data_IF_936047556172
#
_entry.id   IF_936047556172
#
_cell.length_a   1.000
_cell.length_b   1.000
_cell.length_c   1.000
_cell.angle_alpha   90.00
_cell.angle_beta   90.00
_cell.angle_gamma   90.00
#
_symmetry.space_group_name_H-M   'P 1'
#
loop_
_entity.id
_entity.type
_entity.pdbx_description
1 polymer ?
#
# COMPACT_ATOMS: atom_id res chain seq x y z
N UNK A 1 10.45 -7.08 17.27
CA UNK A 1 10.86 -6.47 16.14
C UNK A 1 10.71 -7.19 14.92
N UNK A 2 10.10 -6.78 14.24
CA UNK A 2 9.98 -7.59 12.71
C UNK A 2 11.66 -8.23 11.93
N UNK A 3 11.23 -9.27 11.29
CA UNK A 3 12.83 -9.18 10.59
C UNK A 3 12.43 -10.44 9.72
N UNK A 4 13.12 -9.99 8.77
CA UNK A 4 13.50 -11.19 7.24
C UNK A 4 15.05 -11.87 7.08
N UNK A 5 14.95 -12.64 6.47
CA UNK A 5 16.19 -13.22 6.20
C UNK A 5 16.55 -13.60 4.73
N UNK A 6 17.16 -13.77 3.75
CA UNK A 6 17.39 -14.13 2.33
C UNK A 6 17.97 -14.77 2.04
N UNK A 7 18.07 -16.12 1.53
CA UNK A 7 18.26 -17.62 1.75
C UNK A 7 18.57 -17.12 -0.36
N UNK A 8 20.11 -17.03 -0.26
CA UNK A 8 20.81 -18.05 -1.51
C UNK A 8 21.08 -19.45 -1.83
N UNK A 9 21.88 -19.92 -3.04
CA UNK A 9 21.99 -21.37 -3.15
C UNK A 9 23.26 -21.94 -2.50
N UNK A 10 24.23 -21.16 -1.33
CA UNK A 10 25.10 -21.26 -0.30
C UNK A 10 24.56 -20.33 0.61
N UNK A 11 24.05 -19.72 1.18
CA UNK A 11 24.47 -18.71 1.98
C UNK A 11 23.08 -18.19 2.41
N UNK A 12 23.31 -17.61 3.82
CA UNK A 12 22.24 -16.91 4.20
C UNK A 12 22.45 -15.62 4.84
N UNK A 13 21.56 -14.07 4.78
CA UNK A 13 22.27 -13.12 4.96
C UNK A 13 21.98 -13.22 6.76
N UNK A 14 22.34 -12.13 7.18
CA UNK A 14 22.30 -11.92 8.62
C UNK A 14 20.68 -11.07 8.77
N UNK A 15 19.88 -11.15 9.66
CA UNK A 15 18.91 -10.55 10.20
C UNK A 15 18.93 -9.24 9.39
N UNK A 16 18.14 -9.20 8.64
CA UNK A 16 17.80 -7.49 8.29
C UNK A 16 16.29 -7.25 9.26
N UNK A 17 16.43 -6.39 9.75
CA UNK A 17 15.62 -5.56 10.66
C UNK A 17 14.38 -5.07 9.95
N UNK A 18 13.08 -5.22 9.86
CA UNK A 18 11.85 -4.12 9.48
C UNK A 18 11.61 -2.70 10.42
N UNK A 19 12.05 -1.48 9.40
CA UNK A 19 12.09 -0.74 10.25
C UNK A 19 10.80 0.23 9.89
N UNK A 20 10.04 0.07 8.77
CA UNK A 20 9.27 0.82 7.70
C UNK A 20 8.07 0.25 7.65
N UNK A 21 6.97 0.33 6.97
CA UNK A 21 5.54 -0.38 6.32
C UNK A 21 5.12 -1.50 7.04
N UNK A 22 4.68 -2.19 6.54
CA UNK A 22 3.85 -3.66 7.40
C UNK A 22 4.23 -5.00 6.90
N UNK A 23 4.28 -5.93 7.83
CA UNK A 23 5.13 -7.20 7.55
C UNK A 23 4.09 -8.16 6.56
N UNK A 24 4.35 -8.77 5.40
CA UNK A 24 4.04 -9.74 4.64
C UNK A 24 3.75 -10.50 5.27
N UNK A 25 2.53 -11.31 4.89
CA UNK A 25 1.94 -12.24 5.90
C UNK A 25 1.13 -12.32 7.63
N UNK A 26 1.62 -11.46 7.50
CA UNK A 26 0.51 -11.06 8.84
C UNK A 26 -1.14 -10.62 8.63
N UNK A 27 -1.60 -11.55 9.48
CA UNK A 27 -3.20 -11.20 9.04
C UNK A 27 -3.65 -10.08 9.20
N UNK A 28 -2.64 -8.69 10.15
CA UNK A 28 -3.58 -7.31 10.04
C UNK A 28 -2.74 -6.74 9.43
N UNK A 29 -1.79 -7.03 8.57
CA UNK A 29 -0.93 -5.74 8.21
C UNK A 29 -1.79 -5.33 6.53
N UNK A 30 -2.84 -6.46 5.86
CA UNK A 30 -3.72 -6.11 4.85
C UNK A 30 -4.30 -4.88 5.68
N UNK A 31 -5.39 -4.79 6.39
CA UNK A 31 -5.75 -3.93 7.28
C UNK A 31 -5.40 -2.32 7.84
N UNK A 32 -4.13 -2.66 8.31
CA UNK A 32 -3.40 -1.33 8.64
C UNK A 32 -3.07 -0.92 7.03
N UNK A 33 -2.59 -1.14 5.89
CA UNK A 33 -2.16 -0.56 5.01
C UNK A 33 -3.44 -0.35 4.15
N UNK A 34 -4.70 -0.67 4.36
CA UNK A 34 -5.58 -0.35 3.92
C UNK A 34 -6.27 1.33 4.34
N UNK A 35 -5.98 0.88 5.82
CA UNK A 35 -6.50 2.22 6.95
C UNK A 35 -5.24 3.25 6.45
N UNK A 36 -4.35 2.86 6.35
CA UNK A 36 -3.41 4.27 5.61
C UNK A 36 -3.84 4.94 4.77
N UNK A 37 -3.98 4.03 3.61
CA UNK A 37 -4.19 4.72 2.14
C UNK A 37 -6.04 4.91 2.22
N UNK A 38 -6.51 4.72 3.43
CA UNK A 38 -7.87 5.07 3.42
C UNK A 38 -9.21 6.73 2.84
N UNK A 39 -7.76 7.78 3.11
CA UNK A 39 -7.96 9.02 2.39
C UNK A 39 -7.33 9.62 1.56
N UNK A 40 -6.58 8.36 0.85
CA UNK A 40 -5.66 9.11 -0.02
C UNK A 40 -6.39 9.66 -1.51
N UNK A 41 -7.95 9.11 -1.48
CA UNK A 41 -8.34 9.81 -2.76
C UNK A 41 -8.75 11.45 -2.22
N UNK A 42 -9.33 11.89 -1.52
CA UNK A 42 -9.73 12.80 -0.56
C UNK A 42 -8.22 13.61 -0.49
N UNK A 43 -7.05 13.27 -0.18
CA UNK A 43 -5.81 13.79 -0.26
C UNK A 43 -5.56 14.72 -1.65
N UNK A 44 -5.60 13.35 -2.43
CA UNK A 44 -5.50 13.88 -3.91
C UNK A 44 -6.21 14.90 -4.59
N UNK A 45 -7.64 14.57 -4.41
CA UNK A 45 -9.00 15.57 -4.88
C UNK A 45 -8.38 17.56 -4.06
N UNK A 46 -8.04 17.45 -2.60
CA UNK A 46 -7.79 18.51 -2.26
C UNK A 46 -6.65 18.79 -2.61
N UNK A 47 -5.45 18.64 -3.41
CA UNK A 47 -4.63 18.97 -3.98
C UNK A 47 -4.82 19.36 -5.21
N UNK A 48 -5.93 19.30 -6.19
CA UNK A 48 -6.65 19.55 -7.58
C UNK A 48 -6.11 18.32 -8.12
N UNK A 49 -6.40 17.06 -8.06
CA UNK A 49 -6.09 15.86 -9.11
C UNK A 49 -7.77 15.60 -9.62
N UNK A 50 -7.56 15.60 -10.50
CA UNK A 50 -8.90 15.42 -11.16
C UNK A 50 -9.14 14.18 -12.28
N UNK A 51 -10.35 13.25 -11.97
CA UNK A 51 -10.67 12.60 -11.95
C UNK A 51 -11.31 12.21 -13.46
N UNK A 52 -11.27 10.77 -14.45
CA UNK A 52 -11.49 11.06 -15.87
C UNK A 52 -12.88 11.12 -15.51
N UNK A 53 -14.05 11.90 -16.42
CA UNK A 53 -15.30 11.83 -15.98
C UNK A 53 -15.97 10.37 -17.20
N UNK A 54 -16.98 9.54 -16.33
CA UNK A 54 -17.45 8.63 -16.51
C UNK A 54 -18.90 8.27 -16.86
N UNK A 55 -19.51 9.21 -16.68
CA UNK A 55 -21.02 9.65 -17.04
C UNK A 55 -21.18 11.27 -16.67
N UNK A 56 -22.06 11.92 -17.19
CA UNK A 56 -22.57 13.73 -17.05
C UNK A 56 -22.33 13.81 -15.77
N UNK A 57 -22.22 13.25 -14.62
CA UNK A 57 -21.93 13.60 -12.97
C UNK A 57 -21.56 12.87 -12.62
N UNK A 58 -20.32 12.17 -12.84
CA UNK A 58 -19.50 11.22 -11.91
C UNK A 58 -18.05 10.94 -12.98
N UNK A 59 -17.84 11.30 -11.84
CA UNK A 59 -15.21 11.19 -12.08
C UNK A 59 -15.34 9.97 -11.55
N UNK A 60 -14.03 9.09 -12.20
CA UNK A 60 -13.40 7.76 -11.93
C UNK A 60 -11.74 9.24 -11.18
N UNK A 61 -11.67 8.98 -10.30
CA UNK A 61 -10.55 9.22 -9.66
C UNK A 61 -9.09 7.96 -9.27
N UNK A 62 -9.89 6.89 -8.57
CA UNK A 62 -8.82 5.88 -8.38
C UNK A 62 -9.66 4.94 -7.74
N UNK A 63 -8.85 3.20 -8.68
CA UNK A 63 -9.55 2.15 -8.04
C UNK A 63 -8.39 1.62 -7.26
N UNK A 64 -9.17 1.78 -5.99
CA UNK A 64 -8.21 0.95 -4.96
C UNK A 64 -8.75 -0.41 -4.84
N UNK A 65 -7.10 -1.08 -4.81
CA UNK A 65 -7.25 -2.32 -4.47
C UNK A 65 -6.28 -3.25 -4.55
N UNK A 66 -6.23 -3.17 -2.53
CA UNK A 66 -4.63 -3.26 -1.76
C UNK A 66 -3.61 -2.15 -2.38
N UNK A 67 -2.41 -3.18 -2.92
CA UNK A 67 -1.09 -2.24 -3.73
C UNK A 67 -1.46 -2.06 -4.77
N UNK A 68 -2.45 -2.60 -5.49
CA UNK A 68 -2.77 -1.95 -7.20
C UNK A 68 -3.76 -0.65 -6.92
N UNK A 69 -3.40 0.61 -7.79
CA UNK A 69 -3.99 1.62 -7.82
C UNK A 69 -4.01 2.08 -9.44
#
# INVERSE_FOLDING_TARGET
MASFVISGESSVSDEVLVTRGVLQGEILSPLLFSLFISDIVEYFTAKGARGININKDKDLIMTLYADDM
#
